data_IF_806710824350
#
_entry.id   IF_806710824350
#
_cell.length_a   1.000
_cell.length_b   1.000
_cell.length_c   1.000
_cell.angle_alpha   90.00
_cell.angle_beta   90.00
_cell.angle_gamma   90.00
#
_symmetry.space_group_name_H-M   'P 1'
#
loop_
_entity.id
_entity.type
_entity.pdbx_description
1 polymer ?
#
# COMPACT_ATOMS: atom_id res chain seq x y z
N UNK A 1 7.82 -21.33 6.87
CA UNK A 1 7.77 -20.38 5.83
C UNK A 1 7.12 -19.21 6.31
N UNK A 2 7.92 -18.01 5.74
CA UNK A 2 7.40 -16.58 6.53
C UNK A 2 6.95 -16.30 5.59
N UNK A 3 5.36 -15.87 5.61
CA UNK A 3 4.85 -14.60 5.06
C UNK A 3 5.41 -13.34 5.23
N UNK A 4 5.74 -12.00 4.29
CA UNK A 4 5.76 -11.25 4.47
C UNK A 4 4.75 -10.31 4.32
N UNK A 5 4.63 -9.15 5.19
CA UNK A 5 4.35 -8.11 5.34
C UNK A 5 4.81 -7.11 4.88
N UNK A 6 3.69 -6.35 3.86
CA UNK A 6 3.91 -4.99 2.64
C UNK A 6 3.31 -3.69 3.71
N UNK A 7 4.04 -2.93 4.45
CA UNK A 7 3.67 -1.49 5.34
C UNK A 7 3.62 -0.52 4.78
N UNK A 8 2.50 0.37 4.31
CA UNK A 8 2.66 1.34 3.19
C UNK A 8 2.07 2.68 4.06
N UNK A 9 2.65 3.25 3.58
CA UNK A 9 2.20 5.00 4.40
C UNK A 9 2.26 6.19 3.47
N UNK A 10 0.99 7.27 3.43
CA UNK A 10 1.42 8.13 2.64
C UNK A 10 0.62 8.92 3.25
N UNK A 11 0.13 10.28 2.43
CA UNK A 11 -0.36 11.82 3.11
C UNK A 11 -1.11 12.09 1.87
N UNK A 12 -2.49 12.07 1.96
CA UNK A 12 -2.90 12.44 0.73
C UNK A 12 -2.95 13.95 0.80
N UNK A 13 -2.91 14.64 -0.75
CA UNK A 13 -2.57 15.67 -1.10
C UNK A 13 -4.10 16.42 -0.96
N UNK A 14 -3.78 17.55 -0.01
CA UNK A 14 -5.26 18.45 0.07
C UNK A 14 -5.72 18.72 -1.10
N UNK A 15 -7.02 18.64 -0.91
CA UNK A 15 -8.17 18.84 -1.76
C UNK A 15 -7.91 17.26 -3.17
N UNK A 16 -7.25 16.55 -3.10
CA UNK A 16 -7.29 15.47 -3.59
C UNK A 16 -7.83 14.38 -3.14
N UNK A 17 -8.64 14.54 -2.02
CA UNK A 17 -9.23 13.16 -1.18
C UNK A 17 -10.43 11.95 -1.89
N UNK A 18 -11.04 12.80 -2.96
CA UNK A 18 -12.52 12.16 -3.60
C UNK A 18 -11.47 11.52 -4.74
N UNK A 19 -10.52 12.21 -5.52
CA UNK A 19 -9.85 11.40 -6.63
C UNK A 19 -9.20 10.34 -5.95
N UNK A 20 -8.15 10.74 -4.57
CA UNK A 20 -7.95 9.48 -4.16
C UNK A 20 -8.73 8.48 -3.59
N UNK A 21 -9.61 8.96 -3.16
CA UNK A 21 -10.69 7.96 -2.80
C UNK A 21 -11.04 6.85 -4.08
N UNK A 22 -11.22 7.44 -5.33
CA UNK A 22 -11.64 6.62 -6.48
C UNK A 22 -10.66 5.52 -6.74
N UNK A 23 -9.39 6.37 -7.10
CA UNK A 23 -8.63 5.37 -7.45
C UNK A 23 -8.04 4.26 -6.45
N UNK A 24 -7.99 4.83 -5.33
CA UNK A 24 -7.77 3.45 -4.33
C UNK A 24 -8.61 2.13 -4.39
N UNK A 25 -9.99 2.42 -4.76
CA UNK A 25 -11.28 1.71 -5.11
C UNK A 25 -10.79 1.12 -6.26
N UNK A 26 -10.64 1.80 -7.71
CA UNK A 26 -10.65 1.62 -9.05
C UNK A 26 -9.34 0.82 -9.24
N UNK A 27 -8.59 1.46 -8.83
CA UNK A 27 -7.48 0.80 -9.38
C UNK A 27 -6.47 0.33 -8.49
N UNK A 28 -6.37 0.84 -7.31
CA UNK A 28 -5.60 0.75 -6.51
C UNK A 28 -5.46 -0.85 -6.14
N UNK A 29 -6.41 -1.14 -5.44
CA UNK A 29 -6.86 -2.82 -4.32
C UNK A 29 -6.76 -3.65 -5.64
N UNK A 30 -8.01 -3.19 -6.64
CA UNK A 30 -7.15 -4.09 -8.13
C UNK A 30 -5.86 -4.85 -8.69
N UNK A 31 -5.45 -3.21 -8.70
CA UNK A 31 -4.07 -3.72 -9.48
C UNK A 31 -3.04 -4.67 -8.09
N UNK A 32 -3.23 -4.46 -6.59
CA UNK A 32 -2.76 -5.35 -5.99
C UNK A 32 -3.04 -6.91 -6.13
N UNK A 33 -4.18 -7.03 -5.97
CA UNK A 33 -5.10 -8.18 -6.46
C UNK A 33 -4.29 -9.13 -7.29
N UNK A 34 -4.47 -8.04 -8.31
CA UNK A 34 -3.59 -8.96 -9.86
C UNK A 34 -2.48 -9.13 -9.37
N UNK A 35 -1.94 -8.70 -8.88
CA UNK A 35 0.06 -8.72 -8.60
C UNK A 35 -0.04 -10.05 -7.21
N UNK A 36 -1.34 -10.27 -6.70
CA UNK A 36 -1.15 -11.77 -5.85
C UNK A 36 -1.18 -10.82 -4.54
N UNK A 37 -1.05 -9.63 -4.14
CA UNK A 37 -1.19 -9.04 -3.04
C UNK A 37 -2.43 -8.82 -2.33
N UNK A 38 -2.79 -9.16 -1.41
CA UNK A 38 -3.65 -9.09 -0.61
C UNK A 38 -3.72 -7.80 0.66
N UNK A 39 -4.35 -6.65 0.08
CA UNK A 39 -4.72 -5.54 1.21
C UNK A 39 -5.38 -6.75 2.49
N UNK A 40 -4.89 -6.27 3.21
CA UNK A 40 -5.63 -7.17 4.81
C UNK A 40 -6.15 -5.66 5.69
N UNK A 41 -5.65 -4.95 5.65
CA UNK A 41 -5.57 -3.61 6.24
C UNK A 41 -5.84 -2.16 6.06
N UNK A 42 -6.18 -1.50 6.52
CA UNK A 42 -5.77 -0.10 5.68
C UNK A 42 -6.52 1.36 7.02
N UNK A 43 -5.60 2.40 7.14
CA UNK A 43 -6.30 3.18 8.49
C UNK A 43 -6.08 4.39 7.55
N UNK A 44 -7.40 5.17 8.55
CA UNK A 44 -7.14 6.40 8.01
C UNK A 44 -7.13 7.43 9.40
N UNK A 45 -5.72 8.52 9.20
CA UNK A 45 -5.20 9.46 10.16
C UNK A 45 -5.55 10.56 10.05
N UNK A 46 -6.24 11.30 10.63
CA UNK A 46 -6.75 12.60 10.06
C UNK A 46 -5.54 13.75 11.09
N UNK A 47 -4.76 14.20 10.93
CA UNK A 47 -3.54 14.87 11.63
C UNK A 47 -2.94 15.89 11.19
N UNK A 48 -3.33 17.30 11.28
CA UNK A 48 -3.19 18.36 10.67
C UNK A 48 -3.88 18.44 9.47
N UNK A 49 -2.90 19.36 8.03
CA UNK A 49 -4.03 19.72 7.20
C UNK A 49 -4.21 18.13 6.31
N UNK A 50 -3.23 17.03 6.35
CA UNK A 50 -3.36 15.61 5.50
C UNK A 50 -3.55 14.64 5.99
N UNK A 51 -5.04 13.91 5.63
CA UNK A 51 -5.17 12.85 6.01
C UNK A 51 -4.20 11.95 5.69
N UNK A 52 -3.49 10.74 6.47
CA UNK A 52 -2.46 10.05 6.03
C UNK A 52 -2.88 8.76 6.58
N UNK A 53 -2.70 7.52 5.52
CA UNK A 53 -3.39 6.41 5.44
C UNK A 53 -2.43 5.36 5.49
N UNK A 54 -2.24 4.42 6.46
CA UNK A 54 -1.63 3.61 6.75
C UNK A 54 -2.39 1.70 6.20
N UNK A 55 -1.71 1.10 5.01
CA UNK A 55 -2.28 0.06 5.01
C UNK A 55 -1.31 -0.93 4.75
N UNK A 56 -1.67 -2.32 5.26
CA UNK A 56 -1.35 -3.77 5.37
C UNK A 56 -1.38 -4.24 4.17
N UNK A 57 -0.59 -5.14 3.74
CA UNK A 57 -1.26 -6.22 2.94
C UNK A 57 -0.25 -7.38 2.97
N UNK A 58 -0.37 -8.33 2.93
CA UNK A 58 0.61 -10.13 3.35
C UNK A 58 0.82 -10.58 1.77
N UNK A 59 2.26 -10.74 1.93
CA UNK A 59 2.38 -12.12 0.63
C UNK A 59 3.13 -13.07 1.17
N UNK A 60 3.17 -13.95 0.49
CA UNK A 60 3.54 -15.61 0.52
C UNK A 60 4.91 -15.70 1.51
N UNK A 61 5.44 -15.12 0.14
CA UNK A 61 7.33 -15.36 1.00
C UNK A 61 7.84 -13.77 0.68
N UNK A 62 9.40 -13.77 0.64
CA UNK A 62 10.13 -12.69 0.32
C UNK A 62 10.48 -12.49 -0.88
N UNK A 63 10.65 -14.08 -1.55
CA UNK A 63 10.52 -13.91 -2.59
C UNK A 63 9.74 -13.34 -3.75
N UNK A 64 8.59 -13.40 -3.42
CA UNK A 64 7.37 -13.57 -4.07
C UNK A 64 7.11 -11.52 -3.74
N UNK A 65 7.38 -11.08 -2.67
CA UNK A 65 7.18 -9.84 -2.51
C UNK A 65 8.28 -8.70 -3.67
N UNK A 66 10.31 -9.44 -3.50
CA UNK A 66 10.76 -9.05 -4.35
C UNK A 66 10.16 -8.96 -6.24
N UNK A 67 9.46 -10.04 -6.54
CA UNK A 67 8.40 -9.97 -8.02
C UNK A 67 8.16 -9.03 -7.96
N UNK A 68 7.04 -8.64 -7.30
CA UNK A 68 6.15 -7.70 -6.39
C UNK A 68 6.58 -6.00 -7.03
N UNK A 69 7.17 -5.86 -5.76
CA UNK A 69 7.98 -4.85 -6.13
C UNK A 69 9.09 -4.33 -7.24
N UNK A 70 9.71 -5.02 -7.86
CA UNK A 70 10.27 -5.05 -9.39
C UNK A 70 9.58 -4.92 -10.14
N UNK A 71 8.09 -5.15 -10.11
CA UNK A 71 7.05 -5.71 -11.52
C UNK A 71 6.98 -3.95 -12.26
N UNK A 72 6.73 -3.88 -13.28
CA UNK A 72 5.93 -2.66 -13.83
C UNK A 72 5.32 -2.43 -13.67
N UNK A 73 3.96 -3.43 -13.28
CA UNK A 73 2.85 -2.77 -12.88
C UNK A 73 3.15 -2.01 -11.55
N UNK A 74 3.84 -2.75 -10.46
CA UNK A 74 4.09 -2.09 -8.97
C UNK A 74 4.70 -0.80 -9.43
N UNK A 75 5.63 -0.47 -10.10
CA UNK A 75 5.96 0.97 -10.32
C UNK A 75 5.16 1.89 -11.00
N UNK A 76 4.30 1.53 -12.12
CA UNK A 76 3.31 2.45 -12.81
C UNK A 76 2.23 2.52 -11.93
N UNK A 77 2.06 1.40 -10.84
CA UNK A 77 1.12 1.96 -9.81
C UNK A 77 1.45 3.43 -9.20
N UNK A 78 3.11 3.04 -8.28
CA UNK A 78 3.38 3.98 -7.58
C UNK A 78 3.66 5.34 -8.74
N UNK A 79 3.88 5.79 -10.00
CA UNK A 79 3.62 7.02 -10.86
C UNK A 79 1.93 7.46 -10.47
N UNK A 80 1.04 6.41 -10.59
CA UNK A 80 -0.37 7.00 -10.71
C UNK A 80 -0.63 7.66 -9.03
N UNK A 81 0.47 6.75 -8.44
CA UNK A 81 0.08 7.32 -7.01
C UNK A 81 0.34 8.65 -6.34
N UNK A 82 1.60 9.34 -7.66
CA UNK A 82 2.26 10.32 -6.74
C UNK A 82 1.60 11.53 -7.19
N UNK A 83 0.77 10.83 -8.34
CA UNK A 83 -0.16 12.44 -8.77
C UNK A 83 -1.01 12.64 -7.49
N UNK A 84 -1.52 11.73 -6.31
CA UNK A 84 -2.52 11.95 -5.58
C UNK A 84 -1.99 11.88 -4.26
N UNK A 85 -0.66 11.86 -3.78
CA UNK A 85 -0.24 11.62 -2.40
C UNK A 85 1.26 12.32 -2.37
N UNK A 86 1.42 12.45 -1.30
CA UNK A 86 2.59 12.68 -0.76
C UNK A 86 3.27 11.82 0.01
N UNK A 87 4.70 11.77 0.21
CA UNK A 87 5.70 11.21 1.74
C UNK A 87 5.19 9.45 1.56
N UNK A 88 5.14 8.84 0.41
CA UNK A 88 4.80 7.63 0.01
C UNK A 88 6.10 6.85 0.71
N UNK A 89 5.70 5.64 1.66
CA UNK A 89 6.84 5.04 1.62
C UNK A 89 6.33 3.61 2.32
N UNK A 90 7.10 2.88 2.08
CA UNK A 90 6.96 1.24 2.25
C UNK A 90 8.05 0.41 2.95
N UNK A 91 7.72 -0.54 3.71
CA UNK A 91 8.84 -1.44 4.08
C UNK A 91 8.22 -2.74 4.13
N UNK A 92 9.19 -3.47 4.37
CA UNK A 92 8.93 -5.08 4.08
C UNK A 92 9.00 -5.93 5.34
N UNK A 93 8.33 -6.72 6.31
CA UNK A 93 8.86 -7.16 7.53
C UNK A 93 8.30 -8.34 7.75
N UNK A 94 8.58 -9.45 8.45
CA UNK A 94 8.43 -10.52 8.40
C UNK A 94 6.55 -10.61 9.32
N UNK A 95 5.71 -11.41 8.84
CA UNK A 95 4.49 -11.23 9.44
C UNK A 95 4.32 -12.74 9.79
N UNK A 96 4.69 -12.75 11.17
CA UNK A 96 4.43 -13.76 12.38
C UNK A 96 2.64 -13.77 11.98
N UNK A 97 2.50 -14.59 12.83
CA UNK A 97 1.58 -15.43 13.28
C UNK A 97 0.82 -15.15 14.46
N UNK A 98 -0.21 -14.20 14.56
CA UNK A 98 -0.88 -13.23 16.02
C UNK A 98 0.08 -12.31 16.18
N UNK A 99 -0.44 -11.65 16.94
CA UNK A 99 0.00 -10.03 17.47
C UNK A 99 1.59 -9.88 17.72
N UNK A 100 1.89 -9.04 17.21
CA UNK A 100 3.83 -8.55 17.08
C UNK A 100 3.62 -7.05 17.82
N UNK A 101 4.16 -7.07 18.74
CA UNK A 101 4.80 -6.19 19.67
C UNK A 101 6.04 -5.86 19.20
#
# INVERSE_FOLDING_TARGET
MSSIKLLMTWDIQPGREEDYFEFHIRKFVPALEGLGVALSEAWLTVYGEQPRLLAEAVMPSMDNARQVLDSSAWQDLGVQMQELVDNFDYKLVPARGGFQL
#
